data_IF_167464502121
#
_entry.id   IF_167464502121
#
_cell.length_a   1.000
_cell.length_b   1.000
_cell.length_c   1.000
_cell.angle_alpha   90.00
_cell.angle_beta   90.00
_cell.angle_gamma   90.00
#
_symmetry.space_group_name_H-M   'P 1'
#
loop_
_entity.id
_entity.type
_entity.pdbx_description
1 polymer ?
#
# COMPACT_ATOMS: atom_id res chain seq x y z
N UNK A 1 -25.53 16.70 4.20
CA UNK A 1 -23.94 16.23 4.93
C UNK A 1 -24.66 14.29 4.36
N UNK A 2 -25.14 14.28 5.17
CA UNK A 2 -25.20 12.63 4.81
C UNK A 2 -25.59 12.78 3.43
N UNK A 3 -26.68 12.75 3.11
CA UNK A 3 -27.14 12.75 1.57
C UNK A 3 -26.00 13.16 0.34
N UNK A 4 -25.53 14.01 0.20
CA UNK A 4 -24.40 14.29 -0.31
C UNK A 4 -23.23 13.20 -0.28
N UNK A 5 -22.44 12.47 1.47
CA UNK A 5 -21.59 11.53 0.99
C UNK A 5 -22.68 10.56 0.19
N UNK A 6 -23.65 9.91 0.46
CA UNK A 6 -23.97 8.88 -0.34
C UNK A 6 -24.34 9.40 -2.05
N UNK A 7 -24.59 10.37 -2.13
CA UNK A 7 -25.02 10.89 -3.75
C UNK A 7 -23.27 11.04 -4.45
N UNK A 8 -22.36 11.28 -3.77
CA UNK A 8 -20.96 10.99 -3.85
C UNK A 8 -20.27 9.62 -4.32
N UNK A 9 -21.00 9.16 -3.24
CA UNK A 9 -20.65 7.20 -3.03
C UNK A 9 -21.06 6.63 -4.56
N UNK A 10 -22.23 6.96 -4.62
CA UNK A 10 -23.04 6.74 -6.16
C UNK A 10 -22.41 6.76 -7.56
N UNK A 11 -22.07 8.34 -7.17
CA UNK A 11 -21.25 8.73 -8.32
C UNK A 11 -19.72 8.10 -8.99
N UNK A 12 -19.53 7.47 -7.66
CA UNK A 12 -18.16 6.69 -7.77
C UNK A 12 -18.40 5.01 -7.60
N UNK A 13 -19.62 4.78 -7.72
CA UNK A 13 -19.77 3.53 -7.58
C UNK A 13 -19.44 2.88 -6.79
N UNK A 14 -19.77 3.35 -5.84
CA UNK A 14 -18.86 2.55 -4.12
C UNK A 14 -20.16 2.53 -3.02
N UNK A 15 -20.81 1.31 -2.56
CA UNK A 15 -21.51 0.86 -1.44
C UNK A 15 -20.72 1.62 -0.31
N UNK A 16 -21.73 2.56 0.05
CA UNK A 16 -21.11 3.25 1.51
C UNK A 16 -22.49 2.99 2.51
N UNK A 17 -21.96 2.29 3.88
CA UNK A 17 -23.14 1.87 4.41
C UNK A 17 -23.73 3.44 5.62
N UNK A 18 -24.91 3.63 5.16
CA UNK A 18 -25.74 5.48 5.92
C UNK A 18 -25.38 5.47 7.34
N UNK A 19 -25.54 4.20 8.04
CA UNK A 19 -25.10 4.30 9.66
C UNK A 19 -23.43 4.53 10.01
N UNK A 20 -22.61 4.12 8.67
CA UNK A 20 -21.13 4.42 9.09
C UNK A 20 -21.45 5.45 8.66
N UNK A 21 -21.57 6.16 7.98
CA UNK A 21 -21.38 7.60 7.17
C UNK A 21 -22.30 8.36 8.31
N UNK A 22 -23.44 8.80 8.93
CA UNK A 22 -23.86 9.51 10.31
C UNK A 22 -22.79 9.01 11.89
N UNK A 23 -22.55 7.84 11.76
CA UNK A 23 -21.17 7.89 12.74
C UNK A 23 -19.85 8.82 12.72
N UNK A 24 -19.79 8.80 11.79
CA UNK A 24 -17.92 9.74 11.38
C UNK A 24 -18.74 11.06 11.98
N UNK A 25 -20.18 11.56 11.34
CA UNK A 25 -21.00 13.07 11.35
C UNK A 25 -20.37 13.34 12.36
N UNK A 26 -21.50 11.99 14.00
CA UNK A 26 -21.53 12.27 14.98
C UNK A 26 -20.45 12.39 15.79
N UNK A 27 -19.02 11.49 15.20
CA UNK A 27 -18.03 11.43 16.22
C UNK A 27 -17.26 12.87 16.20
N UNK A 28 -17.86 13.34 15.18
CA UNK A 28 -16.88 14.60 14.18
C UNK A 28 -15.63 14.20 13.70
N UNK A 29 -15.74 13.10 13.42
CA UNK A 29 -14.68 12.04 12.32
C UNK A 29 -14.25 12.78 11.02
N UNK A 30 -15.43 12.97 10.48
CA UNK A 30 -15.43 14.05 8.90
C UNK A 30 -16.39 15.22 8.75
N UNK A 31 -15.59 16.27 8.65
CA UNK A 31 -16.63 17.67 8.54
C UNK A 31 -17.21 17.98 6.91
N UNK A 32 -16.71 17.03 6.24
CA UNK A 32 -17.21 17.06 4.77
C UNK A 32 -17.69 15.87 4.36
N UNK A 33 -18.90 16.07 2.97
CA UNK A 33 -19.60 14.81 2.31
C UNK A 33 -18.27 14.23 1.69
N UNK A 34 -17.24 14.34 1.39
CA UNK A 34 -16.00 14.40 0.46
C UNK A 34 -15.26 13.15 1.78
N UNK A 35 -14.85 13.69 2.76
CA UNK A 35 -14.40 13.50 4.00
C UNK A 35 -15.13 11.74 4.41
N UNK A 36 -15.93 11.84 4.12
CA UNK A 36 -17.19 11.01 4.86
C UNK A 36 -16.74 9.94 4.16
N UNK A 37 -17.06 10.01 2.44
CA UNK A 37 -17.03 9.28 1.84
C UNK A 37 -15.75 8.73 1.56
N UNK A 38 -14.65 9.51 1.54
CA UNK A 38 -12.94 8.96 1.77
C UNK A 38 -12.99 7.95 2.56
N UNK A 39 -13.55 8.19 3.85
CA UNK A 39 -12.89 7.25 4.96
C UNK A 39 -13.35 5.95 5.02
N UNK A 40 -14.77 6.06 4.22
CA UNK A 40 -15.68 5.04 4.06
C UNK A 40 -15.45 3.54 3.22
N UNK A 41 -14.44 4.52 1.84
CA UNK A 41 -14.46 4.11 1.00
C UNK A 41 -12.52 4.31 0.48
N UNK A 42 -12.25 4.30 2.04
CA UNK A 42 -10.63 4.23 1.73
C UNK A 42 -10.67 2.35 1.98
N UNK A 43 -10.71 1.74 0.57
CA UNK A 43 -10.58 0.20 0.41
C UNK A 43 -8.34 0.98 -0.09
N UNK A 44 -8.08 0.50 0.72
CA UNK A 44 -6.47 -0.24 0.08
C UNK A 44 -5.20 1.06 -0.12
N UNK A 45 -4.44 1.07 0.43
CA UNK A 45 -3.12 1.49 0.20
C UNK A 45 -3.22 1.90 -1.28
N UNK A 46 -3.25 3.46 -1.58
CA UNK A 46 -3.21 4.15 -2.73
C UNK A 46 -2.63 3.99 -3.80
N UNK A 47 -1.53 3.31 -3.55
CA UNK A 47 -0.44 3.14 -4.21
C UNK A 47 -0.38 2.65 -5.15
N UNK A 48 -0.07 3.19 -6.34
CA UNK A 48 -0.41 2.17 -8.04
C UNK A 48 0.93 1.20 -8.41
N UNK A 49 0.77 0.12 -8.86
CA UNK A 49 1.62 -0.65 -8.78
C UNK A 49 3.21 -0.40 -9.49
N UNK A 50 2.91 0.50 -10.63
CA UNK A 50 4.44 1.10 -10.68
C UNK A 50 5.33 2.07 -10.21
N UNK A 51 4.38 2.96 -9.53
CA UNK A 51 5.23 3.49 -7.95
C UNK A 51 5.80 2.48 -6.96
N UNK A 52 5.02 1.74 -6.75
CA UNK A 52 5.55 0.56 -5.77
C UNK A 52 6.87 -0.15 -6.19
N UNK A 53 6.67 -0.86 -7.22
CA UNK A 53 7.88 -1.05 -8.25
C UNK A 53 9.21 -0.45 -8.19
N UNK A 54 9.17 1.02 -8.51
CA UNK A 54 10.33 1.88 -8.63
C UNK A 54 10.80 2.23 -7.51
N UNK A 55 9.80 2.32 -6.23
CA UNK A 55 10.45 2.08 -4.90
C UNK A 55 10.80 1.18 -4.11
N UNK A 56 10.44 -0.45 -4.72
CA UNK A 56 11.17 -1.25 -4.56
C UNK A 56 12.43 -1.34 -4.61
N UNK A 57 12.65 -0.78 -6.40
CA UNK A 57 13.96 -1.02 -7.08
C UNK A 57 14.84 -0.01 -6.25
N UNK A 58 14.66 1.12 -5.88
CA UNK A 58 15.52 2.20 -5.24
C UNK A 58 15.55 1.68 -4.35
N UNK A 59 14.93 0.98 -3.38
CA UNK A 59 15.47 0.30 -1.81
C UNK A 59 16.20 -0.60 -1.73
N UNK A 60 16.09 -1.35 -3.06
CA UNK A 60 17.08 -2.87 -3.51
C UNK A 60 18.54 -2.33 -3.58
N UNK A 61 18.44 -1.31 -4.97
CA UNK A 61 19.51 -0.86 -5.03
C UNK A 61 20.61 0.05 -3.97
N UNK A 62 19.69 0.61 -2.96
CA UNK A 62 20.31 1.42 -1.77
C UNK A 62 20.93 0.34 -0.76
N UNK A 63 20.48 -1.02 -0.59
CA UNK A 63 20.68 -2.00 -0.05
C UNK A 63 21.44 -3.17 -0.17
N UNK A 64 22.42 -3.07 -1.17
CA UNK A 64 23.11 -4.51 -1.67
C UNK A 64 23.17 -5.22 -0.80
N UNK A 65 23.96 -5.45 0.39
CA UNK A 65 23.95 -6.35 1.35
C UNK A 65 23.08 -6.97 1.62
N UNK A 66 21.64 -6.44 1.66
CA UNK A 66 20.49 -7.08 2.42
C UNK A 66 20.14 -7.96 1.17
N UNK A 67 20.21 -7.30 -0.31
CA UNK A 67 20.34 -8.60 -1.40
C UNK A 67 20.92 -9.37 -1.40
N UNK A 68 22.43 -9.42 -1.21
CA UNK A 68 23.10 -10.46 -0.75
C UNK A 68 22.83 -11.47 0.26
N UNK A 69 22.20 -11.15 1.35
CA UNK A 69 21.94 -12.24 2.48
C UNK A 69 20.38 -12.23 1.85
N UNK A 70 19.78 -11.96 1.27
CA UNK A 70 18.67 -12.48 1.05
C UNK A 70 18.99 -13.85 -0.08
N UNK A 71 19.87 -13.38 -1.15
CA UNK A 71 20.40 -14.52 -1.97
C UNK A 71 20.74 -15.46 -1.72
N UNK A 72 21.70 -15.14 -0.55
CA UNK A 72 22.30 -16.41 0.39
C UNK A 72 21.08 -17.45 1.66
N UNK A 73 19.82 -16.92 1.29
CA UNK A 73 18.58 -17.80 1.62
C UNK A 73 18.67 -17.61 3.18
N UNK A 74 19.06 -16.28 3.34
CA UNK A 74 18.49 -15.18 4.50
C UNK A 74 16.76 -14.64 4.37
N UNK A 75 16.27 -15.16 4.41
CA UNK A 75 14.71 -14.97 3.65
C UNK A 75 14.29 -13.39 5.09
N UNK A 76 14.17 -13.77 6.45
CA UNK A 76 14.05 -12.58 7.55
C UNK A 76 14.78 -11.26 6.48
N UNK A 77 15.55 -11.18 6.00
CA UNK A 77 15.84 -9.97 5.58
C UNK A 77 15.23 -9.14 4.41
N UNK A 78 14.29 -9.60 4.06
CA UNK A 78 13.03 -8.99 3.25
C UNK A 78 12.19 -8.40 4.15
N UNK A 79 11.68 -8.49 5.43
CA UNK A 79 11.15 -7.97 6.70
C UNK A 79 11.89 -6.54 6.42
N UNK A 80 13.26 -6.57 6.20
CA UNK A 80 13.71 -4.93 6.98
C UNK A 80 13.49 -3.99 5.28
N UNK A 81 13.33 -4.64 4.36
CA UNK A 81 13.32 -3.84 2.68
C UNK A 81 11.82 -3.69 3.07
N UNK A 82 10.68 -4.32 3.38
CA UNK A 82 9.22 -4.08 3.32
C UNK A 82 9.11 -3.20 4.42
N UNK A 83 9.72 -2.97 5.68
CA UNK A 83 10.04 -1.84 6.84
C UNK A 83 10.49 -0.34 6.08
N UNK A 84 11.64 -0.43 5.24
CA UNK A 84 11.81 0.98 4.42
C UNK A 84 11.06 1.23 3.13
N UNK A 85 10.56 0.24 2.83
CA UNK A 85 9.19 0.61 1.18
C UNK A 85 8.20 0.80 2.20
N UNK A 86 7.48 0.87 3.47
CA UNK A 86 6.52 0.94 4.26
C UNK A 86 6.71 2.51 4.84
N UNK A 87 8.12 3.06 5.09
CA UNK A 87 8.11 3.79 5.29
C UNK A 87 8.28 5.38 3.96
N UNK A 88 8.72 4.73 3.23
CA UNK A 88 9.17 5.64 1.91
C UNK A 88 7.96 5.93 1.30
N UNK A 89 6.60 4.70 1.40
CA UNK A 89 4.95 5.06 0.85
C UNK A 89 4.60 5.71 2.24
N UNK A 90 4.96 6.30 3.09
CA UNK A 90 3.88 6.48 4.43
C UNK A 90 3.06 5.59 4.49
N UNK A 91 3.11 4.23 4.28
CA UNK A 91 2.16 3.55 4.99
C UNK A 91 0.75 3.52 3.35
N UNK A 92 1.09 3.96 2.54
CA UNK A 92 0.31 3.86 1.13
C UNK A 92 0.59 2.96 0.71
N UNK A 93 1.72 2.11 0.90
CA UNK A 93 1.46 0.51 0.23
C UNK A 93 1.39 -0.94 1.03
N UNK A 94 0.80 -1.43 0.51
CA UNK A 94 0.45 -2.68 1.37
C UNK A 94 1.49 -3.52 1.65
N UNK A 95 1.74 -4.49 3.00
CA UNK A 95 3.01 -4.77 3.13
C UNK A 95 2.58 -5.85 2.50
N UNK A 96 1.57 -6.98 2.43
CA UNK A 96 1.34 -7.81 1.27
C UNK A 96 2.19 -7.77 -0.08
N UNK A 97 1.77 -6.40 -0.86
CA UNK A 97 1.98 -6.05 -2.07
C UNK A 97 3.34 -6.11 -1.93
N UNK A 98 4.11 -5.39 -1.21
CA UNK A 98 5.73 -5.20 -1.40
C UNK A 98 6.25 -6.42 -1.13
N UNK A 99 5.79 -7.26 -0.54
CA UNK A 99 6.43 -8.69 0.24
C UNK A 99 6.35 -9.27 -1.56
N UNK A 100 5.05 -9.23 -2.35
CA UNK A 100 5.45 -10.12 -3.81
C UNK A 100 6.23 -9.00 -4.37
N UNK A 101 6.05 -8.25 -4.63
CA UNK A 101 7.16 -7.34 -5.49
C UNK A 101 8.47 -7.41 -5.35
N UNK A 102 8.96 -7.14 -3.75
CA UNK A 102 10.23 -7.63 -4.02
C UNK A 102 10.91 -9.51 -4.16
N UNK A 103 9.81 -10.27 -3.92
CA UNK A 103 10.20 -11.66 -4.17
C UNK A 103 10.13 -11.77 -5.51
N UNK A 104 9.32 -11.47 -6.42
CA UNK A 104 9.50 -11.32 -7.47
C UNK A 104 10.85 -10.73 -7.98
N UNK A 105 11.18 -10.01 -7.97
CA UNK A 105 12.47 -8.93 -8.39
C UNK A 105 13.75 -9.42 -7.69
N UNK A 106 13.64 -9.86 -6.14
CA UNK A 106 15.21 -10.67 -5.75
C UNK A 106 15.45 -12.06 -6.41
N UNK A 107 13.66 -12.89 -7.05
CA UNK A 107 13.78 -14.00 -7.41
C UNK A 107 14.48 -13.93 -8.83
N UNK A 108 13.66 -12.93 -9.67
CA UNK A 108 14.63 -12.75 -11.56
C UNK A 108 16.21 -12.67 -11.13
N UNK A 109 16.31 -11.51 -9.91
CA UNK A 109 18.06 -11.27 -10.10
C UNK A 109 19.11 -12.69 -9.47
N UNK A 110 18.16 -14.11 -9.07
CA UNK A 110 18.62 -15.47 -8.80
C UNK A 110 19.19 -16.15 -9.76
N UNK A 111 18.58 -16.38 -10.83
CA UNK A 111 18.62 -16.96 -11.82
C UNK A 111 19.36 -16.41 -13.09
N UNK A 112 20.10 -15.59 -12.79
CA UNK A 112 21.19 -14.89 -13.54
C UNK A 112 22.15 -15.27 -12.82
N UNK A 113 23.25 -15.28 -12.19
CA UNK A 113 24.35 -16.07 -11.52
C UNK A 113 24.58 -17.41 -11.27
N UNK A 114 24.38 -18.11 -12.34
CA UNK A 114 24.66 -19.46 -13.04
C UNK A 114 24.48 -19.65 -14.44
N UNK A 115 25.07 -19.38 -14.86
CA UNK A 115 25.38 -20.12 -16.59
C UNK A 115 27.17 -19.10 -16.64
#
# INVERSE_FOLDING_TARGET
MLEDAIKISEKIKVKISPSKAADLIINKKANTPQEIVNRLTTKKPSMNKNELVSICETVVKDNPSVVEQFKKGKETVIEFLVGQIMAKTKGQANPQQIREVLREKLKLHATRSGA
#
